data_IF_664302117317
#
_entry.id   IF_664302117317
#
_cell.length_a   1.000
_cell.length_b   1.000
_cell.length_c   1.000
_cell.angle_alpha   90.00
_cell.angle_beta   90.00
_cell.angle_gamma   90.00
#
_symmetry.space_group_name_H-M   'P 1'
#
loop_
_entity.id
_entity.type
_entity.pdbx_description
1 polymer ?
#
# COMPACT_ATOMS: atom_id res chain seq x y z
N UNK A 1 -5.51 4.97 -6.01
CA UNK A 1 -6.48 3.58 -5.86
C UNK A 1 -6.27 2.89 -6.61
N UNK A 2 -6.26 3.70 -8.70
CA UNK A 2 -5.61 2.00 -9.26
C UNK A 2 -4.70 1.22 -9.28
N UNK A 3 -3.35 1.80 -8.65
CA UNK A 3 -2.27 0.44 -8.19
C UNK A 3 -2.40 0.19 -6.64
N UNK A 4 -3.23 0.59 -5.75
CA UNK A 4 -3.53 -0.42 -4.32
C UNK A 4 -4.34 -1.33 -5.22
N UNK A 5 -5.79 -1.20 -5.89
CA UNK A 5 -6.55 -2.33 -6.16
C UNK A 5 -5.79 -3.32 -7.28
N UNK A 6 -4.57 -2.57 -7.78
CA UNK A 6 -3.64 -3.80 -8.61
C UNK A 6 -2.84 -4.43 -8.10
N UNK A 7 -2.23 -3.89 -6.82
CA UNK A 7 -1.70 -5.06 -5.90
C UNK A 7 -2.27 -5.45 -4.89
N UNK A 8 -3.44 -5.35 -4.64
CA UNK A 8 -4.22 -5.99 -3.77
C UNK A 8 -5.06 -7.51 -4.55
N UNK A 9 -5.41 -7.00 -6.38
CA UNK A 9 -5.69 -8.28 -6.77
C UNK A 9 -4.44 -9.20 -7.11
N UNK A 10 -3.28 -9.05 -7.13
CA UNK A 10 -2.26 -9.79 -7.37
C UNK A 10 -2.12 -10.70 -6.09
N UNK A 11 -2.57 -10.14 -4.78
CA UNK A 11 -2.25 -10.49 -3.71
C UNK A 11 -3.06 -11.58 -3.09
N UNK A 12 -4.57 -10.99 -3.35
CA UNK A 12 -5.73 -11.82 -3.13
C UNK A 12 -5.62 -13.05 -4.24
N UNK A 13 -5.03 -12.98 -5.72
CA UNK A 13 -4.83 -14.43 -6.66
C UNK A 13 -4.09 -14.91 -5.61
N UNK A 14 -2.94 -14.43 -5.31
CA UNK A 14 -1.81 -15.56 -4.53
C UNK A 14 -2.72 -16.31 -2.88
N UNK A 15 -3.31 -15.32 -2.03
CA UNK A 15 -4.01 -15.68 -0.91
C UNK A 15 -4.91 -16.82 -1.83
N UNK A 16 -6.09 -16.98 -2.75
CA UNK A 16 -6.83 -17.93 -3.56
C UNK A 16 -6.28 -18.70 -3.43
N UNK A 17 -4.85 -18.93 -4.34
CA UNK A 17 -4.25 -20.19 -4.80
C UNK A 17 -3.30 -21.39 -3.81
N UNK A 18 -2.76 -20.30 -2.41
CA UNK A 18 -2.63 -20.92 -0.78
C UNK A 18 -3.64 -21.20 0.20
N UNK A 19 -5.23 -21.95 -1.14
CA UNK A 19 -6.04 -21.46 -0.34
C UNK A 19 -7.11 -21.04 0.49
N UNK A 20 -6.83 -19.99 0.40
CA UNK A 20 -7.71 -18.79 1.08
C UNK A 20 -9.17 -18.62 0.71
N UNK A 21 -10.14 -18.63 1.38
CA UNK A 21 -11.79 -18.85 1.01
C UNK A 21 -12.47 -17.69 1.26
N UNK A 22 -11.60 -16.84 2.39
CA UNK A 22 -12.43 -15.33 1.97
C UNK A 22 -13.28 -14.84 0.63
N UNK A 23 -14.17 -13.83 0.60
CA UNK A 23 -14.71 -13.34 -0.66
C UNK A 23 -13.87 -12.38 -0.85
N UNK A 24 -13.39 -11.30 -1.92
CA UNK A 24 -12.19 -10.31 -2.11
C UNK A 24 -12.76 -9.18 -1.05
N UNK A 25 -14.25 -8.80 -1.26
CA UNK A 25 -14.67 -7.76 -0.15
C UNK A 25 -14.71 -7.57 1.28
N UNK A 26 -14.24 -8.90 1.74
CA UNK A 26 -13.92 -8.99 3.03
C UNK A 26 -12.48 -9.07 3.22
N UNK A 27 -11.60 -9.52 2.49
CA UNK A 27 -10.75 -9.70 2.34
C UNK A 27 -9.97 -8.24 2.30
N UNK A 28 -10.51 -7.60 1.46
CA UNK A 28 -9.97 -6.26 1.15
C UNK A 28 -9.73 -5.28 2.08
N UNK A 29 -11.60 -5.07 2.62
CA UNK A 29 -11.84 -4.62 4.05
C UNK A 29 -11.46 -5.23 5.25
N UNK A 30 -10.48 -5.97 5.46
CA UNK A 30 -10.36 -6.40 6.47
C UNK A 30 -11.17 -6.78 7.47
N UNK A 31 -12.45 -7.21 7.35
CA UNK A 31 -13.59 -7.41 7.71
C UNK A 31 -13.76 -8.57 9.59
N UNK A 32 -12.45 -9.18 9.36
CA UNK A 32 -11.68 -10.57 10.39
C UNK A 32 -11.80 -9.40 11.52
N UNK A 33 -10.78 -8.26 11.22
CA UNK A 33 -10.41 -7.19 12.04
C UNK A 33 -11.50 -6.60 13.30
N UNK A 34 -11.55 -7.27 14.19
CA UNK A 34 -12.20 -6.55 15.63
C UNK A 34 -11.53 -6.24 16.99
N UNK A 35 -9.97 -6.59 16.64
CA UNK A 35 -9.33 -6.29 17.52
C UNK A 35 -8.03 -5.80 17.14
N UNK A 36 -6.99 -4.94 18.40
CA UNK A 36 -5.72 -4.78 17.69
C UNK A 36 -4.87 -5.77 17.57
N UNK A 37 -4.32 -6.67 18.27
CA UNK A 37 -4.30 -7.92 18.38
C UNK A 37 -3.84 -8.75 17.37
N UNK A 38 -4.87 -8.41 17.11
CA UNK A 38 -4.88 -9.09 14.91
C UNK A 38 -4.72 -7.72 14.21
N UNK A 39 -4.36 -6.56 14.21
CA UNK A 39 -4.61 -6.08 13.32
C UNK A 39 -3.36 -5.57 12.48
N UNK A 40 -3.87 -5.63 11.24
CA UNK A 40 -2.33 -5.12 10.39
C UNK A 40 -1.56 -4.12 10.56
N UNK A 41 -0.11 -4.36 9.51
CA UNK A 41 0.66 -3.22 9.78
C UNK A 41 0.09 -1.66 9.88
N UNK A 42 -0.93 -1.29 8.48
CA UNK A 42 -1.34 -0.28 8.43
C UNK A 42 -2.01 0.40 9.54
N UNK A 43 -3.28 -0.70 10.07
CA UNK A 43 -3.84 0.08 11.52
C UNK A 43 -3.39 -0.18 12.76
N UNK A 44 -1.83 -0.59 13.34
CA UNK A 44 -0.68 -0.70 13.85
C UNK A 44 -0.05 1.36 13.84
N UNK A 45 -0.10 1.30 12.55
CA UNK A 45 0.77 2.31 12.54
C UNK A 45 -0.32 3.85 12.74
N UNK A 46 -1.55 3.50 12.24
CA UNK A 46 -2.68 4.42 12.31
C UNK A 46 -2.42 4.81 14.01
N UNK A 47 -2.71 3.66 14.74
CA UNK A 47 -2.56 4.07 16.23
C UNK A 47 -1.98 4.23 16.72
N UNK A 48 -0.86 3.90 16.63
CA UNK A 48 0.48 4.61 16.95
C UNK A 48 0.51 6.19 16.83
N UNK A 49 0.42 6.68 15.67
CA UNK A 49 0.11 8.04 15.52
C UNK A 49 -0.74 8.86 16.33
N UNK A 50 -1.99 8.12 16.70
CA UNK A 50 -3.27 8.70 17.54
C UNK A 50 -2.92 8.65 18.86
N UNK A 51 -2.91 7.59 19.25
CA UNK A 51 -2.27 7.35 20.76
C UNK A 51 -0.72 8.27 20.96
N UNK A 52 -0.20 8.29 19.80
CA UNK A 52 1.05 9.33 20.12
C UNK A 52 0.94 10.47 20.08
N UNK A 53 0.44 10.96 18.93
CA UNK A 53 0.49 12.29 18.73
C UNK A 53 -0.71 13.26 19.48
N UNK A 54 -2.17 12.62 19.93
CA UNK A 54 -3.20 12.81 20.01
C UNK A 54 -3.69 12.25 21.50
N UNK A 55 -2.58 11.66 22.07
CA UNK A 55 -3.02 11.13 23.26
C UNK A 55 -4.15 10.60 23.44
N UNK A 56 -4.57 9.78 22.43
CA UNK A 56 -6.02 9.21 22.33
C UNK A 56 -6.19 7.59 22.48
N UNK A 57 -6.27 6.84 23.32
CA UNK A 57 -6.39 5.67 23.29
C UNK A 57 -7.67 5.39 22.54
N UNK A 58 -7.60 4.47 21.23
CA UNK A 58 -8.40 3.88 20.29
C UNK A 58 -9.24 2.88 20.98
N UNK A 59 -10.37 2.55 21.18
CA UNK A 59 -11.35 1.14 21.10
C UNK A 59 -11.18 0.39 20.21
N UNK A 60 -10.98 -1.30 20.19
CA UNK A 60 -10.53 -2.28 19.38
C UNK A 60 -11.55 -2.23 18.51
N UNK A 61 -12.85 -1.81 18.55
CA UNK A 61 -13.76 -1.35 17.29
C UNK A 61 -13.09 -0.19 15.78
N UNK A 62 -12.54 0.25 16.24
CA UNK A 62 -11.83 1.20 15.55
C UNK A 62 -10.60 0.57 14.58
N UNK A 63 -10.40 -0.60 14.89
CA UNK A 63 -9.14 -1.37 14.48
C UNK A 63 -9.37 -1.12 12.98
N UNK A 64 -10.12 -1.58 12.45
CA UNK A 64 -10.74 -2.28 11.21
C UNK A 64 -10.90 -0.89 10.17
N UNK A 65 -11.66 0.20 10.99
CA UNK A 65 -11.33 1.40 10.36
C UNK A 65 -10.34 1.97 10.33
N UNK A 66 -8.96 2.10 10.88
CA UNK A 66 -8.54 2.51 10.96
C UNK A 66 -7.39 2.04 10.07
N UNK A 67 -7.12 0.25 10.23
CA UNK A 67 -6.81 -0.48 8.93
C UNK A 67 -7.25 0.23 7.46
N UNK A 68 -7.96 0.55 7.14
CA UNK A 68 -8.63 0.88 6.00
C UNK A 68 -8.24 2.45 5.51
N UNK A 69 -8.39 3.00 6.38
CA UNK A 69 -8.20 4.62 6.36
C UNK A 69 -6.70 4.61 6.31
N UNK A 70 -5.50 3.63 6.80
CA UNK A 70 -4.05 3.74 6.76
C UNK A 70 -3.88 2.83 5.50
N UNK A 71 -4.23 2.15 5.01
CA UNK A 71 -4.29 1.46 3.38
C UNK A 71 -4.73 2.00 2.28
N UNK A 72 -5.54 2.66 2.53
CA UNK A 72 -6.13 3.75 1.45
C UNK A 72 -5.63 4.78 1.15
N UNK A 73 -5.23 5.32 2.45
CA UNK A 73 -4.76 6.93 2.82
C UNK A 73 -3.20 7.27 2.54
N UNK A 74 -2.22 6.26 2.88
CA UNK A 74 -0.93 6.08 1.98
C UNK A 74 -0.83 5.77 0.97
N UNK A 75 -1.75 5.04 0.14
CA UNK A 75 -1.66 4.62 -0.68
C UNK A 75 -1.91 5.67 -1.79
N UNK A 76 -2.82 6.66 -1.32
CA UNK A 76 -3.27 8.44 -2.23
C UNK A 76 -2.60 8.91 -1.69
N UNK A 77 -1.98 9.08 -1.03
CA UNK A 77 -0.80 9.77 -0.36
C UNK A 77 0.51 9.45 -1.08
N UNK A 78 0.81 8.59 -1.28
CA UNK A 78 2.33 8.19 -2.15
C UNK A 78 1.66 8.52 -3.92
N UNK A 79 0.65 8.19 -4.21
CA UNK A 79 0.15 8.82 -5.68
C UNK A 79 -0.24 9.96 -6.07
N UNK A 80 -0.54 10.45 -5.09
CA UNK A 80 -0.32 12.55 -5.12
C UNK A 80 1.18 12.52 -5.31
N UNK A 81 1.86 12.13 -4.63
CA UNK A 81 3.61 12.93 -4.62
C UNK A 81 4.54 11.90 -5.42
N UNK A 82 3.90 10.98 -6.14
CA UNK A 82 4.47 10.30 -7.36
C UNK A 82 3.99 11.46 -8.67
N UNK A 83 2.39 11.33 -8.70
CA UNK A 83 2.40 12.88 -9.76
C UNK A 83 2.75 13.85 -9.58
N UNK A 84 2.70 14.57 -8.34
CA UNK A 84 3.74 16.06 -8.51
C UNK A 84 5.12 15.46 -8.91
N UNK A 85 5.94 14.59 -9.02
CA UNK A 85 7.06 14.14 -9.44
C UNK A 85 7.03 13.94 -10.99
N UNK A 86 5.96 13.20 -11.42
CA UNK A 86 5.86 12.95 -12.73
C UNK A 86 5.48 13.55 -13.40
N UNK A 87 4.18 14.65 -13.23
CA UNK A 87 3.84 16.02 -13.50
C UNK A 87 5.33 17.27 -14.17
N UNK A 88 6.30 17.11 -13.77
CA UNK A 88 7.50 18.42 -13.56
C UNK A 88 8.18 17.14 -15.02
N UNK A 89 8.12 16.18 -14.77
CA UNK A 89 9.20 15.44 -16.14
C UNK A 89 8.92 16.43 -17.26
N UNK A 90 9.54 15.93 -18.46
CA UNK A 90 8.74 16.52 -20.07
C UNK A 90 8.19 14.88 -20.68
N UNK A 91 8.50 14.12 -20.15
CA UNK A 91 8.21 12.93 -20.47
C UNK A 91 8.00 11.71 -19.85
N UNK A 92 7.21 11.82 -18.86
CA UNK A 92 6.22 11.17 -17.86
C UNK A 92 6.45 9.71 -18.55
N UNK A 93 7.06 8.38 -18.04
CA UNK A 93 6.84 7.35 -18.30
C UNK A 93 6.27 5.76 -17.48
N UNK A 94 5.50 5.19 -18.05
CA UNK A 94 4.85 4.09 -17.20
C UNK A 94 5.73 3.32 -16.12
N UNK A 95 6.98 3.27 -17.15
CA UNK A 95 8.18 1.99 -16.55
C UNK A 95 8.84 2.98 -14.95
N UNK A 96 8.07 4.09 -14.98
CA UNK A 96 8.46 5.29 -13.47
C UNK A 96 8.06 4.40 -12.43
N UNK A 97 7.09 3.71 -12.71
CA UNK A 97 6.27 3.05 -11.47
C UNK A 97 6.75 2.14 -11.22
N UNK A 98 7.96 1.14 -11.74
CA UNK A 98 9.13 0.40 -11.50
C UNK A 98 9.70 0.73 -10.03
N UNK A 99 10.41 2.08 -10.55
CA UNK A 99 11.65 2.83 -9.51
C UNK A 99 10.34 3.16 -8.48
N UNK A 100 9.42 4.07 -8.18
CA UNK A 100 8.46 4.71 -7.33
C UNK A 100 8.04 3.48 -6.38
N UNK A 101 7.72 1.92 -6.87
CA UNK A 101 7.45 0.75 -6.27
C UNK A 101 8.50 0.22 -5.59
N UNK A 102 9.42 0.52 -6.08
CA UNK A 102 10.69 0.21 -5.54
C UNK A 102 11.13 0.92 -4.26
N UNK A 103 11.28 2.10 -4.36
CA UNK A 103 10.91 3.05 -3.31
C UNK A 103 10.47 2.74 -2.41
N UNK A 104 9.03 2.12 -2.69
CA UNK A 104 7.79 2.65 -1.55
C UNK A 104 8.00 1.00 -0.55
N UNK A 105 8.84 0.02 -1.40
CA UNK A 105 9.39 -1.56 -0.87
C UNK A 105 10.30 -0.88 0.03
N UNK A 106 11.26 -0.50 -0.22
CA UNK A 106 12.43 0.36 0.51
C UNK A 106 12.06 0.78 2.02
N UNK A 107 11.27 1.95 1.47
CA UNK A 107 10.76 2.88 2.83
C UNK A 107 10.12 2.07 3.20
N UNK A 108 8.99 1.14 3.37
CA UNK A 108 8.74 0.20 3.93
C UNK A 108 9.57 -0.41 5.12
N UNK A 109 10.93 -1.17 4.74
CA UNK A 109 11.93 -1.51 5.71
C UNK A 109 12.80 -0.61 6.12
N UNK A 110 12.43 0.75 5.86
CA UNK A 110 13.51 2.27 6.98
C UNK A 110 12.17 2.09 7.84
N UNK A 111 11.03 2.17 7.59
CA UNK A 111 9.86 3.11 8.66
C UNK A 111 9.72 1.74 9.79
N UNK A 112 9.18 0.29 9.49
CA UNK A 112 8.60 -0.34 9.95
C UNK A 112 9.23 -1.13 11.21
N UNK A 113 10.58 -1.40 10.73
CA UNK A 113 11.03 -2.16 11.47
C UNK A 113 11.65 -1.71 12.88
N UNK A 114 11.59 -0.19 13.10
CA UNK A 114 11.63 0.46 14.23
C UNK A 114 10.49 0.78 15.01
N UNK A 115 9.37 0.50 14.66
CA UNK A 115 7.95 0.18 15.18
C UNK A 115 7.78 -0.57 15.06
N UNK A 116 8.80 -1.87 14.69
CA UNK A 116 8.34 -3.31 15.35
C UNK A 116 7.43 -4.19 15.10
N UNK A 117 6.69 -3.72 13.80
CA UNK A 117 6.25 -4.29 12.82
C UNK A 117 6.58 -4.99 11.85
N UNK A 118 7.29 -4.95 11.30
CA UNK A 118 8.73 -5.77 10.37
C UNK A 118 9.93 -6.30 11.24
N UNK A 119 9.98 -7.11 10.71
CA UNK A 119 12.01 -8.09 11.02
C UNK A 119 12.86 -6.68 10.37
N UNK A 120 13.73 -6.59 10.70
CA UNK A 120 14.87 -6.30 9.78
C UNK A 120 14.91 -6.85 8.88
N UNK A 121 15.06 -6.07 7.37
CA UNK A 121 15.53 -6.24 5.82
C UNK A 121 16.39 -8.22 5.94
N UNK A 122 17.34 -7.77 6.68
CA UNK A 122 18.16 -9.03 6.83
C UNK A 122 18.02 -10.20 7.18
N UNK A 123 16.68 -10.26 7.89
CA UNK A 123 16.25 -10.91 8.50
C UNK A 123 15.18 -12.28 7.91
N UNK A 124 14.19 -11.53 6.51
CA UNK A 124 13.66 -12.23 5.81
C UNK A 124 14.39 -12.97 4.23
N UNK A 125 14.08 -13.77 3.85
CA UNK A 125 14.77 -14.77 2.86
C UNK A 125 14.09 -14.06 1.70
N UNK A 126 15.09 -14.36 0.91
CA UNK A 126 15.19 -13.76 -0.78
C UNK A 126 13.24 -14.18 -1.09
N UNK A 127 12.50 -14.88 -1.28
CA UNK A 127 11.77 -15.21 -0.97
C UNK A 127 10.08 -14.30 -1.17
N UNK A 128 10.38 -14.24 0.26
CA UNK A 128 9.89 -13.37 0.91
C UNK A 128 9.87 -11.58 0.33
N UNK A 129 11.16 -11.62 0.64
CA UNK A 129 11.52 -10.28 -0.14
C UNK A 129 10.82 -9.85 -1.43
N UNK A 130 10.85 -10.75 -2.46
CA UNK A 130 10.82 -11.00 -3.78
C UNK A 130 9.60 -10.69 -4.04
N UNK A 131 8.73 -11.61 -2.97
CA UNK A 131 7.05 -11.58 -3.00
C UNK A 131 6.42 -9.84 -2.95
N UNK A 132 7.23 -9.57 -1.91
CA UNK A 132 7.07 -7.97 -1.13
C UNK A 132 7.15 -6.73 -2.37
N UNK A 133 8.64 -7.29 -3.08
CA UNK A 133 9.40 -6.26 -3.98
C UNK A 133 8.04 -6.36 -4.89
N UNK A 134 7.54 -7.64 -5.69
CA UNK A 134 6.85 -8.14 -6.99
C UNK A 134 5.41 -6.92 -6.47
N UNK A 135 4.85 -7.46 -5.21
CA UNK A 135 3.60 -6.36 -4.97
C UNK A 135 3.46 -4.84 -5.52
N UNK A 136 4.81 -4.11 -4.51
CA UNK A 136 4.74 -3.13 -4.86
C UNK A 136 5.38 -2.60 -6.08
N UNK A 137 6.00 -3.29 -6.88
CA UNK A 137 6.08 -2.81 -8.34
C UNK A 137 5.12 -2.99 -9.27
N UNK A 138 4.09 -3.75 -8.68
CA UNK A 138 2.61 -4.05 -8.96
C UNK A 138 1.67 -2.33 -9.13
N UNK A 139 1.76 -1.95 -7.61
CA UNK A 139 1.34 -0.83 -6.84
C UNK A 139 1.58 0.41 -7.63
N UNK A 140 3.16 0.59 -8.06
CA UNK A 140 3.67 1.80 -9.09
C UNK A 140 3.36 1.70 -10.24
N UNK A 141 3.69 0.42 -10.95
CA UNK A 141 3.36 0.28 -12.47
C UNK A 141 1.67 0.61 -12.60
N UNK A 142 0.95 0.23 -11.74
CA UNK A 142 -0.61 0.56 -11.76
C UNK A 142 -0.91 2.10 -11.36
N UNK A 143 0.13 2.50 -10.58
CA UNK A 143 -0.21 4.11 -10.29
C UNK A 143 0.47 5.11 -11.44
N UNK A 144 1.59 4.47 -12.06
CA UNK A 144 1.99 5.06 -13.75
C UNK A 144 1.50 5.35 -14.58
N UNK A 145 0.46 3.99 -14.81
CA UNK A 145 -0.50 3.74 -15.82
C UNK A 145 -1.28 4.68 -15.26
N UNK A 146 -2.23 5.15 -14.40
CA UNK A 146 -3.68 5.49 -13.94
C UNK A 146 -3.39 7.17 -14.63
N UNK A 147 -2.12 7.83 -13.77
CA UNK A 147 -1.12 8.70 -14.13
C UNK A 147 -1.39 9.28 -15.97
N UNK A 148 -0.57 8.12 -16.04
CA UNK A 148 -0.22 8.71 -18.16
C UNK A 148 -1.81 8.62 -18.69
N UNK A 149 -2.24 7.80 -18.23
CA UNK A 149 -3.82 7.72 -18.82
C UNK A 149 -4.67 9.18 -18.62
N UNK A 150 -4.61 9.32 -17.65
CA UNK A 150 -5.39 10.85 -17.28
C UNK A 150 -4.97 12.28 -17.58
N UNK A 151 -3.34 11.70 -18.05
CA UNK A 151 -3.07 12.86 -19.16
C UNK A 151 -3.21 12.75 -20.42
N UNK A 152 -3.35 11.41 -21.04
CA UNK A 152 -3.76 11.29 -22.40
C UNK A 152 -4.82 11.60 -22.47
N UNK A 153 -5.74 11.59 -21.74
CA UNK A 153 -7.51 12.22 -21.93
C UNK A 153 -7.00 13.84 -21.89
N UNK A 154 -6.50 14.16 -21.04
CA UNK A 154 -6.22 15.65 -20.90
C UNK A 154 -5.50 16.03 -22.53
N UNK A 155 -5.40 15.45 -22.93
CA UNK A 155 -4.17 15.99 -24.29
C UNK A 155 -5.68 16.13 -25.32
N UNK A 156 -6.00 14.59 -25.45
CA UNK A 156 -6.99 14.68 -27.09
C UNK A 156 -8.51 15.15 -26.54
N UNK A 157 -8.24 16.38 -25.39
CA UNK A 157 -9.88 17.13 -25.28
C UNK A 157 -9.36 18.67 -25.58
N UNK A 158 -7.96 19.28 -26.30
CA UNK A 158 -7.91 20.49 -26.55
C UNK A 158 -7.85 20.31 -28.07
#
# INVERSE_FOLDING_TARGET
MVGTLAMDLWLYAQYRREHGDEPFAEWEFSSDVTDWDKAPAPAQVGRRIIDGLFERTLPDSRARLTNNVMHWGYSLSGAVVYAMVAASLRKPRTGYGLIFGAGMWAFSYVILPPMRLYKPITEYDAKTLGKDLAAHLVYGLGTAAAFTLLLSRRGGRR
#
